data_IF_743944731901
#
_entry.id   IF_743944731901
#
_cell.length_a   1.000
_cell.length_b   1.000
_cell.length_c   1.000
_cell.angle_alpha   90.00
_cell.angle_beta   90.00
_cell.angle_gamma   90.00
#
_symmetry.space_group_name_H-M   'P 1'
#
loop_
_entity.id
_entity.type
_entity.pdbx_description
1 polymer ?
#
# COMPACT_ATOMS: atom_id res chain seq x y z
N UNK A 1 52.32 -7.05 -53.52
CA UNK A 1 52.01 -5.20 -53.57
C UNK A 1 50.69 -5.75 -54.63
N UNK A 2 49.65 -6.77 -54.05
CA UNK A 2 48.35 -6.88 -54.65
C UNK A 2 46.95 -6.35 -53.68
N UNK A 3 47.67 -6.74 -52.27
CA UNK A 3 46.54 -6.17 -51.13
C UNK A 3 46.36 -4.57 -51.42
N UNK A 4 46.77 -3.58 -51.15
CA UNK A 4 46.26 -2.76 -50.87
C UNK A 4 45.50 -1.86 -52.24
N UNK A 5 45.72 -2.75 -53.15
CA UNK A 5 44.43 -2.14 -53.91
C UNK A 5 43.19 -2.20 -53.50
N UNK A 6 42.79 -3.61 -53.48
CA UNK A 6 41.48 -3.82 -52.94
C UNK A 6 40.92 -3.37 -51.92
N UNK A 7 41.74 -3.11 -50.84
CA UNK A 7 41.19 -1.97 -49.53
C UNK A 7 40.73 -0.93 -50.23
N UNK A 8 41.52 -0.01 -51.06
CA UNK A 8 41.13 1.20 -51.89
C UNK A 8 40.10 1.26 -52.43
N UNK A 9 39.29 -0.19 -53.49
CA UNK A 9 38.17 0.39 -53.88
C UNK A 9 37.12 -0.24 -53.26
N UNK A 10 36.78 -0.94 -52.32
CA UNK A 10 36.30 -1.23 -51.12
C UNK A 10 36.06 -0.26 -50.16
N UNK A 11 36.73 0.96 -49.61
CA UNK A 11 36.64 2.41 -49.29
C UNK A 11 36.15 2.91 -49.89
N UNK A 12 36.41 4.02 -50.96
CA UNK A 12 36.25 4.53 -52.04
C UNK A 12 34.31 4.10 -52.55
N UNK A 13 34.10 2.66 -52.48
CA UNK A 13 32.22 2.26 -52.72
C UNK A 13 31.85 2.71 -51.41
N UNK A 14 32.22 2.37 -50.21
CA UNK A 14 31.61 2.93 -48.93
C UNK A 14 31.74 3.93 -48.73
N UNK A 15 31.92 4.75 -49.12
CA UNK A 15 32.64 6.32 -49.20
C UNK A 15 31.50 7.08 -49.99
N UNK A 16 30.99 5.99 -51.19
CA UNK A 16 30.07 6.63 -52.48
C UNK A 16 28.23 6.21 -52.13
N UNK A 17 28.23 4.71 -51.30
CA UNK A 17 27.15 4.16 -50.59
C UNK A 17 26.62 5.40 -49.27
N UNK A 18 28.04 5.75 -48.73
CA UNK A 18 27.62 6.77 -47.38
C UNK A 18 27.17 8.03 -48.08
N UNK A 19 27.65 8.56 -48.70
CA UNK A 19 27.09 9.41 -49.57
C UNK A 19 26.03 9.99 -50.56
N UNK A 20 25.55 8.64 -50.82
CA UNK A 20 24.69 8.37 -51.53
C UNK A 20 23.00 8.04 -50.82
N UNK A 21 23.43 7.70 -49.28
CA UNK A 21 22.83 7.77 -48.29
C UNK A 21 22.38 9.06 -47.15
N UNK A 22 23.35 9.62 -47.39
CA UNK A 22 23.55 11.20 -47.25
C UNK A 22 22.52 12.48 -48.29
N UNK A 23 23.03 12.07 -49.29
CA UNK A 23 22.08 12.60 -50.71
C UNK A 23 20.54 12.52 -50.61
N UNK A 24 20.11 11.36 -50.48
CA UNK A 24 18.73 10.23 -50.02
C UNK A 24 17.66 11.60 -48.83
N UNK A 25 18.63 11.54 -48.03
CA UNK A 25 18.00 12.18 -47.01
C UNK A 25 17.68 13.93 -47.03
N UNK A 26 18.80 14.58 -47.95
CA UNK A 26 18.83 16.00 -48.24
C UNK A 26 17.80 16.66 -49.44
N UNK A 27 17.15 16.13 -50.30
CA UNK A 27 16.39 16.44 -51.33
C UNK A 27 14.88 16.34 -50.75
N UNK A 28 14.53 16.62 -49.35
CA UNK A 28 13.03 16.08 -48.96
C UNK A 28 12.38 17.50 -49.15
N UNK A 29 11.69 17.68 -50.17
CA UNK A 29 10.88 19.15 -50.23
C UNK A 29 9.97 19.26 -49.28
N UNK A 30 10.34 19.89 -48.14
CA UNK A 30 8.73 20.13 -47.03
C UNK A 30 7.76 20.42 -47.50
N UNK A 31 7.75 21.38 -48.18
CA UNK A 31 6.85 22.43 -48.70
C UNK A 31 5.58 21.13 -49.60
N UNK A 32 6.67 20.32 -50.77
CA UNK A 32 5.38 19.51 -51.07
C UNK A 32 4.80 18.62 -50.40
N UNK A 33 5.86 17.88 -49.33
CA UNK A 33 5.60 16.99 -48.20
C UNK A 33 4.05 17.68 -47.19
N UNK A 34 4.21 18.80 -47.33
CA UNK A 34 3.41 19.26 -45.92
C UNK A 34 1.89 19.22 -46.67
N UNK A 35 2.24 19.98 -47.79
CA UNK A 35 0.85 19.92 -48.83
C UNK A 35 -0.09 18.51 -48.83
N UNK A 36 1.02 17.45 -49.47
CA UNK A 36 0.41 16.11 -49.25
C UNK A 36 0.08 15.70 -47.81
N UNK A 37 0.52 15.85 -47.06
CA UNK A 37 0.55 15.80 -45.44
C UNK A 37 -1.09 16.19 -45.07
N UNK A 38 -1.20 17.70 -45.49
CA UNK A 38 -2.70 18.00 -45.40
C UNK A 38 -3.77 17.84 -46.12
N UNK A 39 -3.18 17.71 -48.01
CA UNK A 39 -4.41 17.20 -48.34
C UNK A 39 -4.84 15.70 -47.95
N UNK A 40 -3.75 15.13 -47.40
CA UNK A 40 -4.25 13.99 -46.65
C UNK A 40 -4.97 13.72 -45.92
N UNK A 41 -4.68 14.66 -45.39
CA UNK A 41 -5.50 14.64 -43.35
C UNK A 41 -7.03 15.01 -43.73
N UNK A 42 -7.21 13.80 -42.90
CA UNK A 42 -8.41 14.13 -42.55
C UNK A 42 -9.18 14.91 -41.45
N UNK A 43 -9.89 15.93 -41.57
CA UNK A 43 -10.24 16.84 -40.56
C UNK A 43 -10.96 16.44 -39.12
N UNK A 44 -10.62 17.27 -38.70
CA UNK A 44 -10.67 16.58 -36.80
C UNK A 44 -12.09 16.83 -36.80
N UNK A 45 -12.03 15.40 -36.22
CA UNK A 45 -13.20 14.77 -35.50
C UNK A 45 -14.75 15.86 -34.83
N UNK A 46 -15.76 16.23 -34.78
CA UNK A 46 -16.20 17.29 -34.49
C UNK A 46 -16.57 17.06 -32.70
N UNK A 47 -16.59 17.31 -31.90
CA UNK A 47 -16.64 17.30 -30.25
C UNK A 47 -18.00 17.28 -30.20
N UNK A 48 -18.39 16.13 -29.48
CA UNK A 48 -20.13 16.22 -28.97
C UNK A 48 -20.29 17.28 -28.09
N UNK A 49 -21.18 17.86 -28.24
CA UNK A 49 -21.04 19.46 -27.16
C UNK A 49 -22.89 19.06 -26.98
N UNK A 50 -23.47 19.62 -25.90
CA UNK A 50 -25.10 19.61 -25.46
C UNK A 50 -25.02 21.63 -24.82
N UNK A 51 -26.09 21.95 -25.08
CA UNK A 51 -26.09 23.16 -24.68
C UNK A 51 -27.89 23.32 -23.95
N UNK A 52 -27.80 23.71 -22.97
CA UNK A 52 -28.26 23.95 -21.18
C UNK A 52 -28.92 24.75 -21.32
N UNK A 53 -28.21 26.71 -22.06
CA UNK A 53 -28.68 27.79 -21.75
C UNK A 53 -29.50 28.48 -22.81
N UNK A 54 -30.54 29.15 -22.51
CA UNK A 54 -31.31 29.57 -23.69
C UNK A 54 -30.61 30.69 -24.26
N UNK A 55 -28.84 30.62 -24.17
CA UNK A 55 -27.94 32.21 -24.72
C UNK A 55 -27.21 30.98 -25.56
N UNK A 56 -27.56 29.82 -25.24
CA UNK A 56 -26.10 29.01 -26.10
C UNK A 56 -24.77 28.76 -25.91
N UNK A 57 -24.77 28.48 -24.50
CA UNK A 57 -23.55 28.20 -23.51
C UNK A 57 -23.72 26.49 -23.85
N UNK A 58 -22.20 26.29 -24.43
CA UNK A 58 -21.66 25.18 -24.88
C UNK A 58 -21.02 24.28 -23.72
N UNK A 59 -21.30 23.15 -23.30
CA UNK A 59 -20.80 21.80 -23.35
C UNK A 59 -20.29 20.78 -23.35
N UNK A 60 -18.81 20.44 -23.30
CA UNK A 60 -18.93 18.96 -23.88
C UNK A 60 -19.41 17.97 -23.19
N UNK A 61 -19.91 17.00 -24.26
CA UNK A 61 -21.13 15.95 -23.22
C UNK A 61 -20.44 14.40 -22.50
N UNK A 62 -18.70 14.37 -23.05
CA UNK A 62 -18.22 13.29 -22.92
C UNK A 62 -17.84 13.69 -21.76
N UNK A 63 -17.76 14.99 -21.25
CA UNK A 63 -16.91 15.28 -19.76
C UNK A 63 -18.16 15.53 -18.82
N UNK A 64 -19.54 15.45 -18.88
CA UNK A 64 -20.55 16.33 -18.42
C UNK A 64 -21.20 15.28 -17.65
N UNK A 65 -21.27 13.97 -17.46
CA UNK A 65 -21.42 12.90 -17.01
C UNK A 65 -22.91 12.11 -17.46
N UNK A 66 -23.51 12.93 -18.39
CA UNK A 66 -24.49 12.40 -19.15
C UNK A 66 -24.55 11.55 -20.41
N UNK A 67 -23.19 10.91 -20.56
CA UNK A 67 -23.09 9.59 -20.90
C UNK A 67 -22.28 8.42 -19.57
N UNK A 68 -23.16 7.58 -20.16
CA UNK A 68 -22.42 6.38 -19.26
C UNK A 68 -21.42 5.62 -19.80
N UNK A 69 -20.01 6.75 -19.82
CA UNK A 69 -19.14 6.12 -20.72
C UNK A 69 -18.11 5.08 -19.51
N UNK A 70 -18.24 4.95 -18.29
CA UNK A 70 -17.58 3.99 -17.94
C UNK A 70 -18.09 2.51 -18.06
N UNK A 71 -19.26 2.27 -17.78
CA UNK A 71 -20.41 0.92 -18.69
C UNK A 71 -19.59 0.00 -19.49
N UNK A 72 -19.09 1.07 -20.23
CA UNK A 72 -18.53 -0.37 -21.84
C UNK A 72 -16.80 -0.57 -21.51
N UNK A 73 -16.62 -0.16 -20.54
CA UNK A 73 -14.69 -0.19 -20.03
C UNK A 73 -14.40 -1.85 -19.52
N UNK A 74 -12.83 -1.83 -20.45
CA UNK A 74 -12.74 -3.45 -20.54
C UNK A 74 -12.84 -4.20 -18.48
N UNK A 75 -12.51 -3.10 -17.89
CA UNK A 75 -12.52 -3.55 -16.30
C UNK A 75 -13.69 -2.89 -15.27
N UNK A 76 -14.93 -2.69 -15.93
CA UNK A 76 -15.84 -2.66 -15.53
C UNK A 76 -16.51 -4.23 -14.93
N UNK A 77 -17.02 -4.02 -13.73
CA UNK A 77 -17.19 -5.04 -12.72
C UNK A 77 -15.99 -5.74 -12.67
N UNK A 78 -14.67 -6.32 -12.72
CA UNK A 78 -13.42 -6.48 -12.24
C UNK A 78 -13.18 -6.08 -11.55
N UNK A 79 -12.61 -7.31 -10.32
CA UNK A 79 -11.88 -6.48 -9.33
C UNK A 79 -10.66 -6.02 -9.65
N UNK A 80 -9.61 -5.22 -9.60
CA UNK A 80 -8.55 -4.66 -9.50
C UNK A 80 -7.61 -5.57 -9.38
N UNK A 81 -6.30 -5.77 -10.15
CA UNK A 81 -5.51 -6.73 -9.99
C UNK A 81 -4.81 -6.67 -8.36
N UNK A 82 -4.36 -5.53 -8.05
CA UNK A 82 -3.54 -5.19 -6.27
C UNK A 82 -4.71 -5.77 -5.34
N UNK A 83 -5.65 -5.53 -5.33
CA UNK A 83 -7.40 -6.55 -4.09
C UNK A 83 -6.86 -7.88 -4.41
N UNK A 84 -6.50 -8.68 -5.50
CA UNK A 84 -6.79 -9.90 -5.73
C UNK A 84 -5.38 -10.74 -5.47
N UNK A 85 -4.49 -9.65 -5.22
CA UNK A 85 -3.04 -9.88 -4.94
C UNK A 85 -3.20 -10.18 -3.52
N UNK A 86 -3.29 -9.37 -2.31
CA UNK A 86 -3.76 -9.05 -1.32
C UNK A 86 -4.48 -10.54 -0.84
N UNK A 87 -5.30 -10.80 -1.70
CA UNK A 87 -6.40 -11.53 -0.74
C UNK A 87 -5.47 -13.02 -1.03
N UNK A 88 -5.00 -13.08 -2.38
CA UNK A 88 -4.21 -14.43 -2.42
C UNK A 88 -2.68 -14.68 -1.55
N UNK A 89 -1.73 -13.77 -1.18
CA UNK A 89 -0.99 -14.10 -0.34
C UNK A 89 -1.48 -14.37 1.09
N UNK A 90 -2.53 -13.33 1.53
CA UNK A 90 -3.22 -13.56 3.11
C UNK A 90 -3.42 -15.02 3.24
N UNK A 91 -4.56 -15.64 2.10
CA UNK A 91 -5.50 -16.28 2.22
C UNK A 91 -4.29 -18.01 2.17
N UNK A 92 -3.73 -17.49 1.18
CA UNK A 92 -2.38 -18.77 0.67
C UNK A 92 -1.67 -19.14 2.16
N UNK A 93 -1.35 -18.23 2.32
CA UNK A 93 -0.45 -18.56 3.86
C UNK A 93 -1.59 -19.11 4.91
N UNK A 94 -2.28 -18.74 5.24
CA UNK A 94 -3.37 -19.23 6.08
C UNK A 94 -3.86 -20.72 5.89
N UNK A 95 -4.13 -21.35 4.67
CA UNK A 95 -4.73 -22.14 4.07
C UNK A 95 -3.45 -23.21 3.87
N UNK A 96 -2.34 -22.70 4.20
CA UNK A 96 -1.21 -23.68 3.84
C UNK A 96 -0.69 -24.05 4.90
N UNK A 97 -0.84 -23.75 6.05
CA UNK A 97 -0.48 -23.36 7.63
C UNK A 97 -1.47 -24.46 7.99
N UNK A 98 -3.37 -24.17 7.85
CA UNK A 98 -4.01 -25.34 8.30
C UNK A 98 -4.06 -26.00 7.28
N UNK A 99 -3.55 -26.49 6.05
CA UNK A 99 -3.28 -27.76 5.47
C UNK A 99 -2.12 -28.77 6.36
N UNK A 100 -1.31 -27.53 6.60
CA UNK A 100 0.10 -28.66 7.11
C UNK A 100 -0.10 -28.90 8.46
N UNK A 101 -0.88 -28.85 9.21
CA UNK A 101 -1.65 -28.99 10.47
C UNK A 101 -2.36 -30.25 10.30
N UNK A 102 -3.31 -30.34 8.99
CA UNK A 102 -4.27 -31.28 9.25
C UNK A 102 -3.73 -32.51 8.53
N UNK A 103 -2.34 -32.44 7.69
CA UNK A 103 -1.67 -33.65 7.17
C UNK A 103 -0.64 -34.81 8.08
N UNK A 104 -0.19 -34.06 9.35
CA UNK A 104 0.40 -34.62 9.97
C UNK A 104 -0.59 -35.46 11.29
N UNK A 105 -1.36 -36.38 10.99
CA UNK A 105 -1.83 -36.78 11.70
C UNK A 105 -1.73 -37.56 12.99
N UNK A 106 -0.37 -37.61 13.61
CA UNK A 106 0.75 -38.27 14.40
C UNK A 106 1.64 -36.89 15.00
N UNK A 107 0.99 -35.71 15.74
CA UNK A 107 1.48 -35.07 16.84
C UNK A 107 0.54 -34.42 17.53
N UNK A 108 -0.36 -35.55 18.16
CA UNK A 108 -1.00 -34.91 19.31
C UNK A 108 -0.69 -34.33 20.59
N UNK A 109 0.76 -33.88 20.45
CA UNK A 109 1.53 -33.70 21.35
C UNK A 109 2.65 -32.18 21.57
N UNK A 110 1.82 -31.21 21.84
CA UNK A 110 2.09 -30.04 22.00
C UNK A 110 1.18 -29.14 22.05
N UNK A 111 -0.27 -28.96 22.27
CA UNK A 111 -1.00 -28.12 22.64
C UNK A 111 -0.46 -27.41 24.55
N UNK A 112 0.05 -26.86 24.43
CA UNK A 112 1.17 -26.59 25.71
C UNK A 112 -0.13 -26.47 26.71
N UNK A 113 -0.61 -26.80 27.57
CA UNK A 113 -1.91 -26.92 28.70
C UNK A 113 -2.38 -25.47 28.86
N UNK A 114 -3.63 -25.19 28.14
CA UNK A 114 -3.85 -23.67 28.09
C UNK A 114 -4.82 -23.91 29.72
N UNK A 115 -4.39 -23.46 30.64
CA UNK A 115 -5.29 -22.58 31.90
C UNK A 115 -6.46 -21.55 30.95
N UNK A 116 -8.00 -22.38 31.28
CA UNK A 116 -8.73 -20.70 31.29
C UNK A 116 -8.69 -20.51 32.90
N UNK A 117 -8.66 -19.11 32.78
CA UNK A 117 -9.11 -18.14 34.32
C UNK A 117 -10.32 -17.95 34.52
N UNK A 118 -10.66 -18.42 35.21
CA UNK A 118 -12.26 -18.94 36.24
C UNK A 118 -12.35 -17.59 36.16
N UNK A 119 -13.99 -17.39 36.70
CA UNK A 119 -14.45 -15.71 36.55
C UNK A 119 -14.43 -15.17 38.22
N UNK A 120 -13.95 -16.35 39.18
CA UNK A 120 -13.59 -15.81 40.98
C UNK A 120 -12.38 -15.23 40.41
N UNK A 121 -11.23 -16.37 39.91
CA UNK A 121 -10.07 -15.95 39.76
C UNK A 121 -9.46 -14.49 39.30
N UNK A 122 -10.16 -14.00 37.94
CA UNK A 122 -10.24 -13.08 37.19
C UNK A 122 -10.96 -11.91 38.45
N UNK A 123 -11.75 -12.51 38.95
CA UNK A 123 -12.45 -10.68 40.21
C UNK A 123 -11.18 -10.77 40.77
N UNK A 124 -10.78 -11.97 41.28
CA UNK A 124 -9.85 -11.90 42.59
C UNK A 124 -8.09 -10.43 41.76
N UNK A 125 -7.65 -10.97 40.55
CA UNK A 125 -6.95 -10.60 40.18
C UNK A 125 -6.91 -9.21 39.90
N UNK A 126 -8.44 -8.81 39.08
CA UNK A 126 -8.85 -7.75 39.12
C UNK A 126 -8.49 -6.89 40.31
N UNK A 127 -9.34 -7.10 41.17
CA UNK A 127 -9.17 -6.57 42.90
C UNK A 127 -7.78 -5.81 43.68
N UNK A 128 -6.86 -7.07 43.07
CA UNK A 128 -5.43 -6.97 43.54
C UNK A 128 -4.46 -5.79 42.69
N UNK A 129 -4.95 -5.70 41.40
CA UNK A 129 -4.81 -4.57 40.44
C UNK A 129 -5.24 -3.31 40.99
N UNK A 130 -6.57 -3.24 41.22
CA UNK A 130 -7.37 -2.30 41.45
C UNK A 130 -6.39 -1.55 42.69
N UNK A 131 -6.56 -2.13 43.84
CA UNK A 131 -5.87 -1.99 44.98
C UNK A 131 -4.35 -1.84 45.12
N UNK A 132 -3.35 -2.14 44.16
CA UNK A 132 -1.85 -1.68 43.95
C UNK A 132 -1.94 -0.08 42.73
N UNK A 133 -3.47 0.17 42.28
CA UNK A 133 -2.87 0.85 41.78
C UNK A 133 -3.36 2.10 43.10
N UNK A 134 -4.77 2.31 43.55
CA UNK A 134 -4.82 2.91 44.54
C UNK A 134 -3.59 3.08 45.67
N UNK A 135 -2.77 2.42 46.02
CA UNK A 135 -1.60 2.64 46.31
C UNK A 135 -0.59 3.58 46.03
N UNK A 136 -0.56 3.00 44.36
CA UNK A 136 0.96 3.53 43.85
C UNK A 136 -0.03 5.44 43.79
N UNK A 137 -1.04 5.12 43.35
CA UNK A 137 -1.66 6.73 43.56
C UNK A 137 -1.71 7.83 44.89
N UNK A 138 -1.95 6.83 45.45
CA UNK A 138 -1.69 7.47 47.12
C UNK A 138 -0.05 7.89 47.26
N UNK A 139 0.34 7.23 46.75
CA UNK A 139 2.42 8.25 46.95
C UNK A 139 1.94 8.95 45.81
N UNK A 140 1.70 8.81 44.79
CA UNK A 140 2.13 9.75 43.96
C UNK A 140 1.10 11.13 44.36
N UNK A 141 -0.17 11.15 44.75
CA UNK A 141 -0.38 12.29 45.46
C UNK A 141 0.07 12.82 46.52
N UNK A 142 1.25 11.93 47.34
CA UNK A 142 2.00 12.75 48.28
C UNK A 142 3.29 12.98 47.68
N UNK A 143 3.07 13.39 46.60
CA UNK A 143 4.58 13.86 45.85
C UNK A 143 4.53 15.49 45.86
N UNK A 144 5.99 16.06 46.51
CA UNK A 144 5.99 17.62 46.24
C UNK A 144 5.29 18.06 44.68
N UNK A 145 4.27 19.23 45.01
CA UNK A 145 4.03 19.85 43.65
C UNK A 145 5.27 19.92 42.71
N UNK A 146 6.68 20.69 43.35
CA UNK A 146 6.85 21.25 42.55
C UNK A 146 8.45 20.12 42.20
N UNK A 147 8.54 19.78 41.32
CA UNK A 147 9.66 18.30 40.78
C UNK A 147 11.33 19.48 40.38
N UNK A 148 11.64 20.32 41.08
CA UNK A 148 12.74 21.02 40.41
C UNK A 148 13.76 20.29 40.36
N UNK A 149 14.47 19.34 41.17
CA UNK A 149 15.38 18.62 41.35
C UNK A 149 15.07 17.02 40.54
N UNK A 150 16.28 16.62 39.67
CA UNK A 150 16.26 15.81 38.57
C UNK A 150 15.97 14.40 39.29
N UNK A 151 16.13 14.03 40.63
CA UNK A 151 16.15 12.44 41.28
C UNK A 151 14.03 12.66 41.47
N UNK A 152 13.75 13.75 41.86
CA UNK A 152 12.43 14.16 42.46
C UNK A 152 11.56 13.93 41.19
N UNK A 153 11.91 14.39 39.53
CA UNK A 153 11.71 14.30 38.36
C UNK A 153 11.58 12.46 37.95
N UNK A 154 12.10 12.08 37.78
CA UNK A 154 12.46 10.62 37.96
C UNK A 154 11.63 10.31 38.69
N UNK A 155 11.17 10.24 39.95
CA UNK A 155 10.62 9.63 40.70
C UNK A 155 9.57 9.69 40.36
N UNK A 156 9.15 11.10 40.03
CA UNK A 156 7.51 11.23 39.66
C UNK A 156 7.31 10.43 38.25
N UNK A 157 8.06 10.47 37.27
CA UNK A 157 7.97 9.72 35.92
C UNK A 157 8.02 8.40 36.11
N UNK A 158 8.52 7.35 37.15
CA UNK A 158 8.50 6.29 37.15
C UNK A 158 7.37 6.16 37.74
N UNK A 159 6.59 6.71 38.74
CA UNK A 159 5.33 6.24 39.14
C UNK A 159 3.86 6.53 38.06
N UNK A 160 4.14 7.79 37.14
CA UNK A 160 3.40 7.83 36.10
C UNK A 160 3.75 6.28 35.22
N UNK A 161 4.35 6.09 35.14
CA UNK A 161 4.41 4.96 33.93
C UNK A 161 4.06 3.81 34.62
N UNK A 162 3.96 3.49 36.12
CA UNK A 162 3.45 2.54 36.90
C UNK A 162 2.50 2.49 36.60
N UNK A 163 1.74 3.53 36.76
CA UNK A 163 0.05 3.91 36.95
C UNK A 163 -0.46 3.56 35.52
N UNK A 164 0.06 4.56 34.52
CA UNK A 164 0.14 3.97 33.19
C UNK A 164 -0.48 2.99 32.62
N UNK A 165 0.58 1.74 33.47
CA UNK A 165 0.79 0.57 33.14
C UNK A 165 -0.38 -0.45 33.63
N UNK A 166 -0.43 0.25 34.87
CA UNK A 166 -1.95 -0.40 35.82
C UNK A 166 -3.22 -0.15 35.12
N UNK A 167 -3.35 0.52 34.71
CA UNK A 167 -4.55 1.34 33.99
C UNK A 167 -5.00 0.51 32.01
N UNK A 168 -3.62 0.07 31.79
CA UNK A 168 -3.94 -0.39 30.56
C UNK A 168 -4.07 -1.75 31.17
N UNK A 169 -3.55 -2.54 32.04
CA UNK A 169 -3.60 -4.13 32.32
C UNK A 169 -5.13 -3.99 32.58
N UNK A 170 -5.51 -3.41 33.45
CA UNK A 170 -6.61 -3.43 33.84
C UNK A 170 -7.69 -3.21 32.74
N UNK A 171 -7.60 -2.42 31.83
CA UNK A 171 -8.41 -2.47 30.71
C UNK A 171 -8.55 -3.71 29.66
N UNK A 172 -7.65 -4.19 29.65
CA UNK A 172 -7.31 -5.23 28.79
C UNK A 172 -8.15 -6.76 29.67
N UNK A 173 -8.01 -6.81 30.97
CA UNK A 173 -8.82 -7.49 31.67
C UNK A 173 -10.25 -7.30 31.21
N UNK A 174 -10.78 -6.24 31.67
CA UNK A 174 -11.50 -5.72 31.64
C UNK A 174 -12.39 -5.95 30.85
N UNK A 175 -11.75 -5.79 29.48
CA UNK A 175 -12.68 -5.84 27.70
C UNK A 175 -12.82 -6.91 27.55
N UNK A 176 -11.90 -8.38 27.98
CA UNK A 176 -11.83 -9.36 27.95
C UNK A 176 -11.94 -10.48 28.87
N UNK A 177 -13.26 -11.16 28.71
CA UNK A 177 -14.12 -12.05 29.98
C UNK A 177 -13.52 -13.39 30.05
N UNK A 178 -12.94 -13.77 28.40
CA UNK A 178 -12.29 -15.03 28.41
C UNK A 178 -11.04 -14.87 27.93
N UNK A 179 -9.38 -15.63 29.32
CA UNK A 179 -8.81 -15.38 29.17
C UNK A 179 -8.00 -16.97 29.14
N UNK A 180 -7.40 -16.93 28.48
CA UNK A 180 -6.48 -18.48 28.54
C UNK A 180 -5.07 -18.21 28.61
N UNK A 181 -4.37 -18.87 29.81
CA UNK A 181 -3.03 -18.63 29.94
C UNK A 181 -2.25 -19.89 29.63
N UNK A 182 -1.07 -19.91 28.90
CA UNK A 182 -0.28 -20.96 28.48
C UNK A 182 0.45 -21.16 29.83
N UNK A 183 1.13 -22.52 30.67
CA UNK A 183 1.89 -23.06 31.60
C UNK A 183 2.99 -22.42 30.64
N UNK A 184 3.75 -21.80 30.64
CA UNK A 184 5.53 -22.37 30.12
C UNK A 184 6.55 -22.74 31.13
N UNK A 185 6.41 -24.13 30.67
CA UNK A 185 6.98 -25.72 31.57
C UNK A 185 8.46 -25.15 31.14
#
# INVERSE_FOLDING_TARGET
MVKDADEKSTQLDRMTDLSRELFVARDKNFVKHNILRVKRSYPAEPKQRFVDTRYGNTNDLKSSGLLPIYVHKKNYGKVPKFIAIDRKTDVSAETETIKQRDFNGDKVSKISSCRYIDKEERKILLDGMKKKWEETMRQFQRLPFLADTLPKAQKKAKMERELQQLEKDIAVIEQHPYIYVYDNV
#
